data_IF_782678118453
#
_entry.id   IF_782678118453
#
_cell.length_a   1.000
_cell.length_b   1.000
_cell.length_c   1.000
_cell.angle_alpha   90.00
_cell.angle_beta   90.00
_cell.angle_gamma   90.00
#
_symmetry.space_group_name_H-M   'P 1'
#
loop_
_entity.id
_entity.type
_entity.pdbx_description
1 polymer ?
#
# COMPACT_ATOMS: atom_id res chain seq x y z
N UNK A 1 -18.24 -33.43 40.38
CA UNK A 1 -17.05 -32.63 39.81
C UNK A 1 -16.66 -32.96 38.77
N UNK A 2 -15.79 -32.12 38.25
CA UNK A 2 -16.34 -30.82 37.41
C UNK A 2 -16.51 -30.77 35.66
N UNK A 3 -16.83 -29.87 35.26
CA UNK A 3 -17.73 -29.01 34.36
C UNK A 3 -16.09 -28.66 33.62
N UNK A 4 -15.86 -28.84 32.23
CA UNK A 4 -14.53 -28.43 31.78
C UNK A 4 -14.87 -27.22 30.53
N UNK A 5 -15.06 -26.00 30.70
CA UNK A 5 -15.10 -24.75 29.76
C UNK A 5 -13.96 -24.46 29.68
N UNK A 6 -14.04 -24.81 28.22
CA UNK A 6 -13.30 -23.70 27.12
C UNK A 6 -12.45 -24.62 25.91
N UNK A 7 -12.61 -23.75 24.78
CA UNK A 7 -11.90 -23.85 24.04
C UNK A 7 -12.13 -22.64 22.94
N UNK A 8 -12.07 -21.51 24.01
CA UNK A 8 -11.83 -20.18 23.05
C UNK A 8 -10.46 -20.42 22.42
N UNK A 9 -10.15 -20.89 21.47
CA UNK A 9 -9.39 -20.37 20.62
C UNK A 9 -9.71 -19.90 19.53
N UNK A 10 -10.44 -18.84 19.04
CA UNK A 10 -10.31 -18.09 17.86
C UNK A 10 -9.05 -17.32 17.47
N UNK A 11 -8.22 -18.23 17.35
CA UNK A 11 -6.78 -17.68 16.55
C UNK A 11 -7.07 -17.14 15.47
N UNK A 12 -7.14 -15.65 15.91
CA UNK A 12 -6.96 -14.46 14.53
C UNK A 12 -5.26 -14.65 14.19
N UNK A 13 -5.17 -15.52 13.49
CA UNK A 13 -3.86 -15.61 13.04
C UNK A 13 -4.30 -13.88 11.98
N UNK A 14 -3.16 -13.09 12.08
CA UNK A 14 -3.07 -12.13 11.27
C UNK A 14 -3.14 -12.45 9.92
N UNK A 15 -4.22 -12.20 9.19
CA UNK A 15 -4.54 -12.40 7.78
C UNK A 15 -3.27 -12.16 7.25
N UNK A 16 -2.22 -12.78 6.54
CA UNK A 16 -1.23 -12.56 5.85
C UNK A 16 -1.17 -11.41 5.07
N UNK A 17 -0.41 -10.27 5.04
CA UNK A 17 -0.59 -9.10 4.54
C UNK A 17 0.41 -9.83 3.11
N UNK A 18 -1.23 -9.87 2.32
CA UNK A 18 -0.76 -10.55 1.23
C UNK A 18 -0.71 -8.92 0.38
N UNK A 19 0.56 -8.94 -0.65
CA UNK A 19 1.02 -7.76 -1.31
C UNK A 19 -0.37 -7.56 -2.23
N UNK A 20 -1.05 -6.39 -1.98
CA UNK A 20 -1.97 -5.94 -3.21
C UNK A 20 -2.00 -5.92 -4.71
N UNK A 21 -0.58 -4.97 -4.65
CA UNK A 21 0.07 -4.79 -5.58
C UNK A 21 1.26 -5.50 -5.95
N UNK A 22 1.47 -5.78 -7.47
CA UNK A 22 2.70 -6.63 -8.01
C UNK A 22 3.56 -5.30 -8.35
N UNK A 23 5.13 -5.39 -8.53
CA UNK A 23 5.88 -4.90 -8.60
C UNK A 23 5.62 -4.16 -9.90
N UNK A 24 4.89 -4.71 -11.06
CA UNK A 24 4.53 -4.35 -12.21
C UNK A 24 3.44 -3.23 -12.21
N UNK A 25 2.62 -3.22 -11.51
CA UNK A 25 1.61 -2.43 -11.14
C UNK A 25 2.13 -1.32 -10.43
N UNK A 26 3.24 -0.95 -9.37
CA UNK A 26 4.50 0.03 -9.34
C UNK A 26 4.45 0.68 -10.03
N UNK A 27 4.80 0.20 -11.28
CA UNK A 27 5.38 0.93 -12.34
C UNK A 27 4.42 1.66 -13.35
N UNK A 28 2.97 1.07 -13.11
CA UNK A 28 1.74 1.63 -14.07
C UNK A 28 1.36 2.94 -13.10
N UNK A 29 1.93 2.48 -11.96
CA UNK A 29 1.69 3.91 -10.37
C UNK A 29 2.37 4.88 -11.11
N UNK A 30 3.94 4.78 -11.21
CA UNK A 30 4.76 5.32 -10.84
C UNK A 30 4.57 6.54 -12.60
N UNK A 31 4.45 5.77 -13.43
CA UNK A 31 4.15 6.44 -14.79
C UNK A 31 2.78 7.06 -14.68
N UNK A 32 1.50 6.59 -14.05
CA UNK A 32 0.83 7.58 -13.90
C UNK A 32 0.77 8.81 -12.80
N UNK A 33 1.41 8.67 -11.79
CA UNK A 33 1.99 10.09 -10.70
C UNK A 33 2.60 11.10 -11.38
N UNK A 34 3.54 10.23 -12.57
CA UNK A 34 4.81 11.11 -12.88
C UNK A 34 3.91 12.04 -14.01
N UNK A 35 2.53 11.64 -15.17
CA UNK A 35 1.94 12.34 -15.47
C UNK A 35 1.13 13.66 -14.96
N UNK A 36 0.33 12.53 -13.99
CA UNK A 36 -0.47 13.65 -12.89
C UNK A 36 0.32 14.84 -12.46
N UNK A 37 1.55 14.79 -12.06
CA UNK A 37 2.77 15.66 -11.48
C UNK A 37 2.89 16.62 -12.50
N UNK A 38 3.26 16.64 -13.56
CA UNK A 38 3.09 17.45 -14.83
C UNK A 38 1.90 18.04 -15.05
N UNK A 39 1.25 17.86 -14.95
CA UNK A 39 -0.46 18.44 -14.67
C UNK A 39 -0.58 19.30 -13.76
N UNK A 40 -0.45 19.17 -12.42
CA UNK A 40 -0.59 19.63 -11.37
C UNK A 40 0.84 20.65 -10.95
N UNK A 41 1.51 21.18 -12.11
CA UNK A 41 3.05 21.44 -11.20
C UNK A 41 3.08 22.64 -10.69
N UNK A 42 2.00 23.82 -11.20
CA UNK A 42 1.94 25.10 -10.59
C UNK A 42 0.65 24.37 -9.07
N UNK A 43 0.39 23.87 -9.17
CA UNK A 43 -0.26 23.54 -7.62
C UNK A 43 0.75 23.10 -6.19
N UNK A 44 0.59 23.85 -5.05
CA UNK A 44 1.32 23.39 -3.72
C UNK A 44 1.24 21.93 -3.94
N UNK A 45 0.65 21.13 -4.04
CA UNK A 45 0.65 19.32 -3.75
C UNK A 45 1.35 19.09 -4.75
N UNK A 46 2.24 19.43 -6.06
CA UNK A 46 2.86 18.98 -7.23
C UNK A 46 4.03 18.20 -6.00
N UNK A 47 4.40 18.76 -5.36
CA UNK A 47 5.12 18.45 -4.08
C UNK A 47 5.50 16.65 -3.70
N UNK A 48 4.02 16.91 -3.20
CA UNK A 48 3.72 15.89 -2.40
C UNK A 48 3.80 14.42 -3.33
N UNK A 49 3.42 15.14 -4.66
CA UNK A 49 3.11 14.09 -5.93
C UNK A 49 4.29 13.09 -6.02
N UNK A 50 5.35 14.07 -6.10
CA UNK A 50 7.01 13.56 -6.63
C UNK A 50 7.41 13.03 -5.64
N UNK A 51 7.39 13.41 -4.25
CA UNK A 51 7.89 12.61 -3.59
C UNK A 51 6.89 11.18 -3.47
N UNK A 52 5.92 10.87 -3.84
CA UNK A 52 5.35 9.49 -3.89
C UNK A 52 5.71 9.02 -5.00
N UNK A 53 6.04 9.87 -5.86
CA UNK A 53 7.08 9.21 -7.61
C UNK A 53 7.92 8.77 -7.38
N UNK A 54 8.83 9.21 -6.35
CA UNK A 54 10.51 8.33 -5.91
C UNK A 54 10.08 7.78 -4.87
N UNK A 55 9.19 7.42 -3.81
CA UNK A 55 8.30 6.22 -3.27
C UNK A 55 8.71 4.81 -3.99
N UNK A 56 7.54 4.90 -4.72
CA UNK A 56 7.22 4.26 -6.12
C UNK A 56 8.02 3.55 -6.71
N UNK A 57 8.98 4.60 -7.06
CA UNK A 57 10.50 4.13 -7.66
C UNK A 57 11.38 3.31 -7.02
N UNK A 58 11.37 3.09 -5.77
CA UNK A 58 11.73 2.54 -4.72
C UNK A 58 11.45 1.37 -4.33
N UNK A 59 10.24 0.71 -4.39
CA UNK A 59 9.11 -0.28 -4.83
C UNK A 59 9.48 -1.31 -5.65
N UNK A 60 9.78 -0.83 -6.60
CA UNK A 60 9.81 -1.58 -8.21
C UNK A 60 11.12 -1.76 -8.07
#
# INVERSE_FOLDING_TARGET
>A
MPNERRSHDMSKEPQRSRAVFSTEDFGLMKEAVANYVKQIADDPRSAKFSNLYHRLGRLG
#
